data_IF_072593953888
#
_entry.id   IF_072593953888
#
_cell.length_a   1.000
_cell.length_b   1.000
_cell.length_c   1.000
_cell.angle_alpha   90.00
_cell.angle_beta   90.00
_cell.angle_gamma   90.00
#
_symmetry.space_group_name_H-M   'P 1'
#
loop_
_entity.id
_entity.type
_entity.pdbx_description
1 polymer ?
#
# COMPACT_ATOMS: atom_id res chain seq x y z
N UNK A 1 -4.30 0.75 -1.15
CA UNK A 1 -3.83 -0.59 -0.98
C UNK A 1 -2.47 -0.89 -0.22
N UNK A 2 -2.48 -0.68 0.97
CA UNK A 2 -1.31 -0.80 1.64
C UNK A 2 -0.12 -1.62 1.39
N UNK A 3 -0.98 -3.74 1.22
CA UNK A 3 -0.21 -4.54 0.73
C UNK A 3 0.59 -4.69 -0.83
N UNK A 4 0.37 -3.92 -1.47
CA UNK A 4 0.46 -4.07 -2.83
C UNK A 4 0.35 -5.11 -3.63
N UNK A 5 -0.70 -6.18 -3.01
CA UNK A 5 -0.58 -7.27 -3.56
C UNK A 5 -1.49 -7.62 -5.05
N UNK A 6 -0.59 -7.44 -6.10
CA UNK A 6 -0.98 -7.61 -7.47
C UNK A 6 -2.00 -8.50 -7.76
N UNK A 7 -1.38 -9.45 -7.52
CA UNK A 7 -2.63 -11.27 -7.70
C UNK A 7 -3.52 -10.70 -7.00
N UNK A 8 -3.53 -10.42 -5.95
CA UNK A 8 -5.41 -10.21 -5.26
C UNK A 8 -5.76 -9.26 -5.61
N UNK A 9 -5.12 -8.05 -6.59
CA UNK A 9 -5.59 -6.55 -6.96
C UNK A 9 -6.62 -7.11 -8.27
N UNK A 10 -5.88 -8.38 -9.56
CA UNK A 10 -6.19 -8.50 -10.42
C UNK A 10 -7.54 -9.44 -10.33
N UNK A 11 -7.44 -10.61 -9.59
CA UNK A 11 -8.19 -11.76 -9.27
C UNK A 11 -9.62 -10.39 -8.52
N UNK A 12 -9.63 -9.53 -7.94
CA UNK A 12 -10.94 -9.13 -7.29
C UNK A 12 -11.37 -8.34 -8.55
N UNK A 13 -10.48 -7.97 -9.87
CA UNK A 13 -10.72 -6.60 -10.06
C UNK A 13 -11.77 -7.07 -10.97
N UNK A 14 -12.82 -6.00 -11.51
CA UNK A 14 -13.95 -5.96 -12.61
C UNK A 14 -13.51 -7.15 -13.91
N UNK A 15 -12.43 -6.56 -14.32
CA UNK A 15 -12.10 -7.32 -15.35
C UNK A 15 -10.49 -8.12 -15.20
N UNK A 16 -10.63 -9.48 -14.98
CA UNK A 16 -8.73 -9.46 -14.53
C UNK A 16 -7.93 -9.69 -15.75
N UNK A 17 -8.91 -9.79 -16.86
CA UNK A 17 -8.24 -10.30 -18.26
C UNK A 17 -7.50 -9.22 -18.45
N UNK A 18 -8.44 -7.84 -18.50
CA UNK A 18 -7.65 -6.61 -19.14
C UNK A 18 -6.74 -5.99 -17.75
N UNK A 19 -6.90 -6.22 -16.96
CA UNK A 19 -6.08 -5.51 -14.87
C UNK A 19 -4.93 -6.47 -15.27
N UNK A 20 -4.27 -7.68 -15.83
CA UNK A 20 -3.06 -8.62 -16.37
C UNK A 20 -3.03 -7.94 -17.44
N UNK A 21 -3.42 -7.89 -18.54
CA UNK A 21 -2.34 -7.15 -19.89
C UNK A 21 -2.19 -5.59 -19.34
N UNK A 22 -2.83 -5.18 -18.76
CA UNK A 22 -2.83 -3.34 -18.86
C UNK A 22 -1.02 -3.77 -17.73
N UNK A 23 -0.87 -4.57 -16.77
CA UNK A 23 -0.14 -4.65 -15.74
C UNK A 23 1.28 -4.75 -16.48
N UNK A 24 1.20 -6.05 -17.82
CA UNK A 24 2.41 -6.79 -18.59
C UNK A 24 2.42 -5.93 -19.22
N UNK A 25 1.94 -4.56 -19.83
CA UNK A 25 2.24 -3.73 -21.08
C UNK A 25 3.07 -2.79 -20.34
N UNK A 26 2.47 -2.55 -19.19
CA UNK A 26 3.92 -1.36 -18.67
C UNK A 26 4.39 -1.71 -17.17
N UNK A 27 4.85 -3.13 -16.99
CA UNK A 27 6.00 -3.30 -16.01
C UNK A 27 7.01 -2.71 -15.76
N UNK A 28 6.95 -2.07 -14.70
CA UNK A 28 8.28 -1.64 -14.11
C UNK A 28 9.69 -2.03 -13.71
N UNK A 29 10.47 -1.80 -13.69
CA UNK A 29 11.49 -2.47 -13.42
C UNK A 29 11.24 -3.58 -11.85
N UNK A 30 10.75 -2.58 -11.33
CA UNK A 30 10.64 -2.93 -10.08
C UNK A 30 8.92 -3.89 -9.69
N UNK A 31 8.67 -4.95 -9.57
CA UNK A 31 7.19 -5.40 -9.57
C UNK A 31 6.73 -5.37 -8.26
N UNK A 32 7.07 -4.44 -7.01
CA UNK A 32 6.93 -4.06 -5.87
C UNK A 32 6.05 -2.73 -6.36
N UNK A 33 6.33 -1.84 -6.82
CA UNK A 33 5.63 -0.76 -7.24
C UNK A 33 4.25 -0.42 -8.40
N UNK A 34 3.46 0.54 -8.64
CA UNK A 34 3.11 0.82 -9.53
C UNK A 34 4.17 2.04 -10.43
N UNK A 35 3.40 1.52 -11.88
CA UNK A 35 4.06 2.64 -12.94
C UNK A 35 4.41 4.16 -12.89
N UNK A 36 3.08 4.70 -11.64
CA UNK A 36 3.07 5.94 -11.64
C UNK A 36 4.12 6.66 -10.61
N UNK A 37 4.79 5.61 -9.50
CA UNK A 37 5.48 6.34 -8.72
C UNK A 37 6.93 5.45 -8.65
N UNK A 38 6.72 4.23 -9.24
CA UNK A 38 8.20 3.70 -9.47
C UNK A 38 9.10 3.76 -8.39
N UNK A 39 10.33 4.08 -8.48
CA UNK A 39 10.87 3.90 -6.93
C UNK A 39 11.22 4.63 -5.35
N UNK A 40 10.53 6.04 -5.97
CA UNK A 40 9.49 6.75 -5.01
C UNK A 40 8.28 6.38 -4.49
N UNK A 41 7.95 4.97 -4.62
CA UNK A 41 6.54 5.06 -4.22
C UNK A 41 6.68 5.16 -2.36
N UNK A 42 5.95 5.86 -1.78
CA UNK A 42 5.28 6.28 -1.08
C UNK A 42 4.87 5.08 -0.07
N UNK A 43 4.36 4.06 -0.16
CA UNK A 43 4.08 2.90 0.64
C UNK A 43 5.12 2.01 0.68
N UNK A 44 6.06 2.18 -0.16
CA UNK A 44 7.49 1.57 0.01
C UNK A 44 8.14 1.57 0.99
N UNK A 45 8.41 3.20 1.01
CA UNK A 45 8.76 3.68 1.87
C UNK A 45 8.29 3.67 3.37
N UNK A 46 6.82 4.26 3.72
CA UNK A 46 6.03 3.74 4.58
C UNK A 46 6.05 2.80 5.22
N UNK A 47 6.05 1.30 4.75
CA UNK A 47 6.12 -0.34 4.89
C UNK A 47 7.57 -0.36 5.31
N UNK A 48 8.55 0.23 4.44
CA UNK A 48 10.39 0.23 5.17
C UNK A 48 10.54 0.79 6.69
N UNK A 49 9.19 1.93 7.08
CA UNK A 49 9.68 2.39 7.79
C UNK A 49 9.19 1.86 9.55
N UNK A 50 7.60 1.08 9.22
CA UNK A 50 6.85 0.86 9.64
C UNK A 50 7.30 -0.89 10.29
N UNK A 51 8.10 -1.50 9.31
CA UNK A 51 9.22 -2.56 9.67
C UNK A 51 10.08 -2.31 10.70
N UNK A 52 10.38 -1.35 10.68
CA UNK A 52 11.54 -0.85 11.48
C UNK A 52 11.12 -0.96 12.93
N UNK A 53 9.73 -0.59 13.11
CA UNK A 53 9.06 0.45 14.49
C UNK A 53 8.13 -1.11 15.08
N UNK A 54 8.25 -2.38 14.81
CA UNK A 54 7.49 -3.63 15.25
C UNK A 54 7.93 -4.05 16.40
N UNK A 55 8.43 -2.87 17.76
CA UNK A 55 8.72 -2.90 19.02
C UNK A 55 7.69 -1.85 19.48
N UNK A 56 7.08 -1.18 19.10
CA UNK A 56 5.95 -0.34 19.89
C UNK A 56 4.12 -0.69 19.33
N UNK A 57 3.52 -1.09 20.18
CA UNK A 57 2.30 -0.97 20.51
C UNK A 57 0.97 -0.73 19.47
N UNK A 58 0.42 -1.41 18.78
CA UNK A 58 -1.04 -1.17 18.95
C UNK A 58 -1.76 -0.86 20.10
N UNK A 59 -2.48 0.61 20.26
CA UNK A 59 -3.07 1.21 21.01
C UNK A 59 -2.90 2.53 21.58
N UNK A 60 -3.46 3.45 21.14
CA UNK A 60 -4.13 4.81 21.83
C UNK A 60 -3.98 5.73 20.94
N UNK A 61 -5.81 5.53 20.53
CA UNK A 61 -6.49 6.73 20.49
C UNK A 61 -7.57 6.75 21.05
N UNK A 62 -7.68 6.53 22.68
CA UNK A 62 -8.63 6.88 23.79
C UNK A 62 -8.13 8.47 24.74
N UNK A 63 -8.33 9.33 24.29
CA UNK A 63 -8.09 10.48 25.10
C UNK A 63 -8.76 11.59 23.51
N UNK A 64 -9.57 12.48 24.38
CA UNK A 64 -11.14 12.43 25.62
C UNK A 64 -11.83 13.48 25.00
N UNK A 65 -13.03 13.41 25.65
CA UNK A 65 -13.73 14.71 26.36
C UNK A 65 -13.20 15.11 27.43
N UNK A 66 -12.82 16.61 26.82
CA UNK A 66 -13.34 17.77 28.19
C UNK A 66 -13.03 18.87 27.66
N UNK A 67 -14.68 19.62 27.61
CA UNK A 67 -15.08 20.55 27.73
C UNK A 67 -14.18 21.98 28.26
N UNK A 68 -14.07 22.96 27.36
CA UNK A 68 -13.69 24.53 27.98
C UNK A 68 -13.17 24.97 26.71
N UNK A 69 -14.07 26.35 26.69
CA UNK A 69 -14.88 27.31 27.18
C UNK A 69 -16.14 28.36 25.88
#
# INVERSE_FOLDING_TARGET
RKALDWKGQIELSINPERARKLRESRMPKDTDVCTMCGEFCSMKGVSAYLKKDSGVGAGQVAKGRTSSS
#
